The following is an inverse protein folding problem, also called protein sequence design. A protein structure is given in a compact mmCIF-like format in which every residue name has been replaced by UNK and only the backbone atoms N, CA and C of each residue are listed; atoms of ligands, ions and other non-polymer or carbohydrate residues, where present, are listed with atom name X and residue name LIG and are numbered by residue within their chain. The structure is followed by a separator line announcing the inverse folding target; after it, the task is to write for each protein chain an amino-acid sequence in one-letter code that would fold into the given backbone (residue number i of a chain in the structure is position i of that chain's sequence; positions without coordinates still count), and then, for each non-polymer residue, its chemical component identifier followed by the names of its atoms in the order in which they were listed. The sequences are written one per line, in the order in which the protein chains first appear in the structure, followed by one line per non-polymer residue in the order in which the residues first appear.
data_IF_831388562426
#
_entry.id   IF_831388562426
#
_cell.length_a   1.000
_cell.length_b   1.000
_cell.length_c   1.000
_cell.angle_alpha   90.00
_cell.angle_beta   90.00
_cell.angle_gamma   90.00
#
_symmetry.space_group_name_H-M   'P 1'
#
loop_
_entity.id
_entity.type
_entity.pdbx_description
1 polymer ?
#
# COMPACT_ATOMS: atom_id res chain seq x y z
N UNK A 1 -3.60 18.40 -40.81
CA UNK A 1 -3.60 17.44 -40.02
C UNK A 1 -3.06 17.54 -38.54
N UNK A 2 -3.98 18.11 -37.92
CA UNK A 2 -3.84 18.63 -36.21
C UNK A 2 -3.64 17.23 -35.50
N UNK A 3 -2.56 17.58 -34.62
CA UNK A 3 -2.04 16.76 -34.06
C UNK A 3 -3.12 16.51 -32.96
N UNK A 4 -4.15 15.99 -32.89
CA UNK A 4 -5.05 15.69 -31.26
C UNK A 4 -3.43 15.49 -30.14
N UNK A 5 -3.52 16.16 -30.12
CA UNK A 5 -2.97 16.09 -28.50
C UNK A 5 -4.34 15.46 -27.98
N UNK A 6 -4.46 14.04 -26.78
CA UNK A 6 -4.92 13.50 -26.09
C UNK A 6 -5.51 14.81 -24.97
N UNK A 7 -6.00 14.60 -24.65
CA UNK A 7 -6.51 15.83 -23.48
C UNK A 7 -6.97 15.14 -21.77
N UNK A 8 -6.71 14.01 -22.02
CA UNK A 8 -6.97 12.95 -21.34
C UNK A 8 -6.05 12.48 -20.73
N UNK A 9 -4.75 13.10 -21.58
CA UNK A 9 -3.15 12.73 -20.53
C UNK A 9 -3.34 13.34 -19.30
N UNK A 10 -4.80 13.09 -18.23
CA UNK A 10 -4.37 13.46 -16.91
C UNK A 10 -2.99 12.46 -16.12
N UNK A 11 -2.38 13.27 -15.70
CA UNK A 11 -1.31 12.22 -14.82
C UNK A 11 -1.94 11.75 -13.94
N UNK A 12 -1.85 9.89 -14.04
CA UNK A 12 -2.76 8.96 -13.51
C UNK A 12 -2.65 8.96 -11.88
N UNK A 13 -3.34 9.44 -11.34
CA UNK A 13 -3.34 9.28 -9.31
C UNK A 13 -2.57 8.30 -8.87
N UNK A 14 -1.30 8.90 -8.39
CA UNK A 14 -0.53 7.33 -8.35
C UNK A 14 -1.23 6.52 -6.81
N UNK A 15 -2.26 7.57 -6.23
CA UNK A 15 -2.55 6.66 -4.99
C UNK A 15 -3.84 5.59 -5.69
N UNK A 16 -4.96 6.19 -7.08
CA UNK A 16 -5.23 5.60 -7.50
C UNK A 16 -4.67 4.44 -8.61
N UNK A 17 -3.66 4.19 -9.03
CA UNK A 17 -2.58 3.50 -9.42
C UNK A 17 -2.83 2.53 -8.47
N UNK A 18 -1.92 2.38 -7.20
CA UNK A 18 -1.71 1.46 -6.17
C UNK A 18 -3.14 1.01 -5.76
N UNK A 19 -4.33 1.47 -5.73
CA UNK A 19 -5.37 1.11 -5.32
C UNK A 19 -5.99 0.20 -6.42
N UNK A 20 -5.90 0.34 -7.61
CA UNK A 20 -6.33 -0.49 -8.96
C UNK A 20 -5.96 -1.56 -8.86
N UNK A 21 -4.29 -1.72 -8.80
CA UNK A 21 -3.55 -2.74 -8.94
C UNK A 21 -3.81 -3.81 -7.51
N UNK A 22 -3.88 -3.17 -6.32
CA UNK A 22 -4.21 -4.20 -5.25
C UNK A 22 -5.50 -4.99 -6.08
N UNK A 23 -6.61 -3.72 -6.22
CA UNK A 23 -7.98 -4.58 -6.40
C UNK A 23 -7.94 -5.48 -7.91
N UNK A 24 -7.14 -5.25 -8.28
CA UNK A 24 -6.77 -6.26 -9.72
C UNK A 24 -6.05 -7.63 -9.04
N UNK A 25 -5.13 -7.70 -7.94
CA UNK A 25 -4.28 -8.46 -7.35
C UNK A 25 -5.31 -9.41 -6.53
N UNK A 26 -6.34 -8.61 -5.70
CA UNK A 26 -7.07 -9.62 -5.11
C UNK A 26 -8.20 -10.32 -6.08
N UNK A 27 -8.75 -9.39 -6.82
CA UNK A 27 -9.58 -10.25 -7.77
C UNK A 27 -8.96 -11.55 -8.61
N UNK A 28 -7.40 -11.41 -8.79
CA UNK A 28 -6.42 -12.90 -9.65
C UNK A 28 -6.29 -13.89 -9.01
N UNK A 29 -5.82 -13.56 -7.58
CA UNK A 29 -4.75 -14.19 -6.66
C UNK A 29 -5.40 -14.51 -5.48
N UNK A 30 -4.94 -15.89 -5.16
CA UNK A 30 -5.34 -16.32 -3.47
C UNK A 30 -4.54 -15.48 -2.40
N UNK A 31 -5.50 -15.40 -1.33
CA UNK A 31 -5.48 -14.38 -0.54
C UNK A 31 -3.46 -14.55 0.21
N UNK A 32 -3.15 -16.05 0.16
CA UNK A 32 -1.80 -15.72 0.39
C UNK A 32 -1.00 -15.12 -0.60
N UNK A 33 -1.18 -15.04 -2.24
CA UNK A 33 -0.12 -14.66 -2.73
C UNK A 33 -0.44 -12.91 -2.78
N UNK A 34 -1.66 -12.53 -2.11
CA UNK A 34 -1.88 -11.31 -2.23
C UNK A 34 -1.01 -10.88 -1.12
N UNK A 35 -1.47 -11.66 0.03
CA UNK A 35 -0.27 -10.86 1.28
C UNK A 35 0.84 -10.95 0.96
N UNK A 36 1.80 -12.09 0.05
CA UNK A 36 2.83 -11.70 -0.35
C UNK A 36 3.17 -10.41 -1.08
N UNK A 37 2.39 -9.94 -2.05
CA UNK A 37 2.73 -8.99 -2.31
C UNK A 37 1.95 -7.91 -1.77
N UNK A 38 1.47 -7.69 -0.76
CA UNK A 38 1.47 -6.43 0.00
C UNK A 38 2.74 -6.38 1.10
N UNK A 39 3.07 -7.56 1.86
CA UNK A 39 4.52 -7.35 2.01
C UNK A 39 5.87 -6.95 1.38
N UNK A 40 6.25 -7.35 -0.09
CA UNK A 40 7.21 -6.92 -0.87
C UNK A 40 6.81 -5.95 -0.46
N UNK A 41 5.54 -4.94 -1.12
CA UNK A 41 5.27 -3.31 -1.78
C UNK A 41 5.61 -2.72 -0.26
N UNK A 42 5.22 -2.58 0.80
CA UNK A 42 5.02 -2.06 1.81
C UNK A 42 5.91 -2.44 2.97
N UNK A 43 6.45 -3.54 3.33
CA UNK A 43 7.35 -3.74 4.53
C UNK A 43 9.01 -3.87 3.72
N UNK A 44 8.73 -4.45 2.91
CA UNK A 44 10.00 -4.67 2.49
C UNK A 44 10.91 -3.69 1.12
N UNK A 45 9.86 -2.82 0.77
CA UNK A 45 10.01 -1.77 -0.23
C UNK A 45 10.48 -2.77 -1.77
N UNK A 46 9.75 -3.89 -2.26
CA UNK A 46 10.86 -4.94 -3.32
C UNK A 46 10.01 -4.70 -4.11
N UNK A 47 8.76 -3.99 -4.20
CA UNK A 47 7.63 -4.65 -5.35
C UNK A 47 8.41 -4.88 -6.64
N UNK A 48 8.37 -5.95 -7.49
CA UNK A 48 8.69 -6.34 -8.65
C UNK A 48 7.97 -5.69 -10.42
N UNK A 49 6.89 -4.85 -9.95
CA UNK A 49 6.70 -4.08 -10.99
C UNK A 49 7.15 -2.03 -10.57
N UNK A 50 8.02 -1.98 -11.19
CA UNK A 50 8.34 -1.09 -11.34
C UNK A 50 7.54 0.56 -10.92
N UNK A 51 6.43 0.52 -12.42
CA UNK A 51 5.33 1.16 -12.48
C UNK A 51 4.91 1.72 -10.84
N UNK A 52 4.31 0.73 -10.24
CA UNK A 52 3.84 0.03 -9.04
C UNK A 52 4.90 0.60 -7.61
N UNK A 53 5.84 0.52 -7.92
CA UNK A 53 7.24 1.49 -6.83
C UNK A 53 7.33 3.23 -7.22
N UNK A 54 6.93 3.10 -8.23
CA UNK A 54 7.70 4.35 -9.01
C UNK A 54 6.21 5.37 -8.03
N UNK A 55 4.55 4.78 -8.81
CA UNK A 55 3.44 5.47 -8.29
C UNK A 55 3.45 5.75 -6.11
N UNK A 56 4.24 4.57 -5.24
CA UNK A 56 4.10 4.82 -4.16
C UNK A 56 5.67 6.03 -4.16
N UNK A 57 6.48 6.06 -3.83
CA UNK A 57 7.38 6.55 -4.47
C UNK A 57 6.89 8.33 -4.32
N UNK A 58 5.74 8.37 -5.60
CA UNK A 58 4.90 9.66 -5.54
C UNK A 58 4.27 9.84 -4.35
N UNK A 59 3.38 8.83 -4.17
CA UNK A 59 2.84 9.03 -2.89
C UNK A 59 3.00 9.42 -1.69
N UNK A 60 4.28 8.71 -1.10
CA UNK A 60 4.99 8.64 0.26
C UNK A 60 5.91 10.10 -0.30
N UNK A 61 6.08 10.68 -1.36
CA UNK A 61 6.76 11.84 -1.57
C UNK A 61 5.96 12.99 -1.39
N UNK A 62 4.75 12.95 -1.20
CA UNK A 62 3.80 14.31 -2.05
C UNK A 62 2.91 14.58 -0.74
N UNK A 63 2.87 14.16 0.07
CA UNK A 63 3.17 14.71 1.61
C UNK A 63 3.70 15.27 2.67
N UNK A 64 3.83 16.35 3.54
CA UNK A 64 5.10 16.29 4.00
C UNK A 64 4.86 15.91 5.37
N UNK A 65 3.87 15.53 5.79
CA UNK A 65 3.33 15.13 7.09
C UNK A 65 2.90 13.26 7.00
N UNK A 66 3.70 12.85 7.80
CA UNK A 66 3.65 11.28 7.64
C UNK A 66 1.99 10.68 8.06
N UNK A 67 1.44 11.21 9.02
CA UNK A 67 -0.03 11.12 9.37
C UNK A 67 -1.32 11.50 8.17
N UNK A 68 -0.83 12.74 7.37
CA UNK A 68 -1.91 12.62 5.94
C UNK A 68 -1.48 11.20 5.29
N UNK A 69 -0.59 10.52 5.36
CA UNK A 69 -0.59 9.08 4.44
C UNK A 69 -1.38 8.00 5.23
N UNK A 70 -1.82 8.18 6.42
CA UNK A 70 -2.93 7.33 7.04
C UNK A 70 -4.00 6.68 6.20
N UNK A 71 -5.03 7.58 5.73
CA UNK A 71 -6.02 7.46 5.04
C UNK A 71 -5.18 6.55 3.65
N UNK A 72 -4.56 6.88 2.91
CA UNK A 72 -3.81 6.12 1.87
C UNK A 72 -3.65 4.53 2.24
N UNK A 73 -2.84 4.31 3.06
CA UNK A 73 -2.56 3.36 3.79
C UNK A 73 -3.71 2.30 4.34
N UNK A 74 -4.63 2.74 4.92
CA UNK A 74 -6.05 2.45 5.16
C UNK A 74 -6.76 1.58 4.43
N UNK A 75 -6.93 2.94 3.06
CA UNK A 75 -7.65 2.25 2.23
C UNK A 75 -7.23 1.52 1.46
N UNK A 76 -5.81 1.12 1.34
CA UNK A 76 -4.69 -0.42 0.90
C UNK A 76 -5.37 -1.71 1.63
N UNK A 77 -5.72 -1.32 2.76
CA UNK A 77 -5.75 -2.45 3.81
C UNK A 77 -7.20 -2.56 3.48
N UNK A 78 -8.39 -2.10 2.77
CA UNK A 78 -9.55 -2.44 3.34
C UNK A 78 -9.72 -2.94 1.90
N UNK A 79 -9.44 -2.70 0.78
CA UNK A 79 -9.02 -2.96 -0.45
C UNK A 79 -9.07 -4.71 -0.63
N UNK A 80 -8.04 -5.30 0.02
CA UNK A 80 -7.92 -6.67 0.59
C UNK A 80 -8.80 -7.28 1.59
N UNK A 81 -9.23 -6.09 2.85
CA UNK A 81 -10.02 -6.97 3.78
C UNK A 81 -11.70 -7.03 3.27
N UNK A 82 -12.06 -5.85 2.45
CA UNK A 82 -13.19 -6.05 1.72
C UNK A 82 -13.45 -7.47 0.81
N UNK A 83 -12.73 -7.80 0.10
CA UNK A 83 -12.72 -8.87 -0.56
C UNK A 83 -12.76 -10.06 0.24
N UNK A 84 -11.74 -10.82 0.85
CA UNK A 84 -11.88 -11.64 2.07
C UNK A 84 -13.18 -11.80 3.23
N UNK A 85 -13.46 -10.52 3.15
CA UNK A 85 -15.25 -10.52 4.11
C UNK A 85 -16.29 -11.12 3.01
N UNK A 86 -16.34 -11.65 2.10
CA UNK A 86 -17.06 -12.00 0.89
C UNK A 86 -16.89 -12.94 1.63
N UNK A 87 -16.07 -13.69 1.88
CA UNK A 87 -15.86 -15.63 1.83
C UNK A 87 -15.46 -15.67 3.23
N UNK A 88 -16.36 -16.71 3.84
CA UNK A 88 -16.10 -17.02 5.33
C UNK A 88 -14.51 -17.14 6.07
N UNK A 89 -14.18 -18.50 5.04
CA UNK A 89 -12.89 -19.10 4.88
C UNK A 89 -11.68 -17.87 4.95
N UNK A 90 -11.68 -16.65 4.90
CA UNK A 90 -10.40 -15.90 4.01
C UNK A 90 -10.68 -14.79 5.56
N UNK A 91 -11.26 -14.97 6.64
CA UNK A 91 -11.37 -14.60 7.30
C UNK A 91 -10.13 -14.40 8.63
N UNK A 92 -9.91 -15.65 8.68
CA UNK A 92 -8.05 -15.25 9.65
C UNK A 92 -7.04 -14.86 8.71
N UNK A 93 -7.27 -14.07 7.43
CA UNK A 93 -6.41 -13.42 6.41
C UNK A 93 -5.94 -12.35 6.97
N UNK A 94 -7.08 -11.64 7.70
CA UNK A 94 -6.97 -10.55 8.33
C UNK A 94 -6.15 -10.64 9.10
N UNK A 95 -6.07 -11.53 10.16
CA UNK A 95 -4.80 -11.77 11.16
C UNK A 95 -3.60 -11.66 10.71
N UNK A 96 -3.40 -12.52 9.29
CA UNK A 96 -2.20 -12.11 8.90
C UNK A 96 -1.50 -11.36 8.32
N UNK A 97 -2.74 -10.04 7.77
CA UNK A 97 -2.24 -9.02 7.37
C UNK A 97 -1.87 -8.48 8.62
N UNK A 98 -3.02 -8.06 9.83
CA UNK A 98 -2.42 -7.32 10.71
C UNK A 98 -0.89 -7.53 11.53
N UNK A 99 -0.64 -9.23 11.28
CA UNK A 99 0.53 -9.38 11.68
C UNK A 99 1.98 -8.90 11.30
N UNK A 100 1.69 -9.08 9.82
CA UNK A 100 2.55 -8.27 8.57
C UNK A 100 2.85 -7.11 9.16
N UNK A 101 2.08 -6.40 9.35
CA UNK A 101 1.82 -4.52 9.56
C UNK A 101 2.84 -4.54 10.59
N UNK A 102 2.26 -5.53 11.77
CA UNK A 102 3.21 -5.26 13.17
C UNK A 102 4.99 -6.07 13.21
N UNK A 103 5.23 -6.18 12.09
CA UNK A 103 6.30 -6.55 11.62
C UNK A 103 7.50 -5.42 12.10
N UNK A 104 6.62 -4.36 11.57
CA UNK A 104 7.55 -3.07 11.59
C UNK A 104 7.72 -2.53 12.65
N UNK A 105 8.73 -3.06 13.65
CA UNK A 105 8.68 -2.37 14.91
C UNK A 105 9.50 -1.23 15.30
N UNK A 106 10.07 -0.45 14.58
CA UNK A 106 10.82 0.55 14.60
C UNK A 106 10.24 1.66 13.11
N UNK A 107 10.35 2.66 13.79
CA UNK A 107 10.60 3.88 12.53
C UNK A 107 11.67 3.51 11.82
N UNK A 108 12.24 3.90 10.19
CA UNK A 108 12.98 3.37 9.72
C UNK A 108 14.32 4.69 9.66
N UNK A 109 15.33 4.25 10.76
CA UNK A 109 15.96 5.63 11.09
C UNK A 109 17.48 4.16 10.85
N UNK A 110 17.55 3.92 9.75
CA UNK A 110 18.38 2.53 9.24
C UNK A 110 19.18 3.27 8.18
N UNK A 111 20.50 3.24 7.98
CA UNK A 111 20.76 4.54 6.75
C UNK A 111 20.70 3.22 5.96
N UNK A 112 20.59 2.16 5.99
CA UNK A 112 20.00 1.33 4.95
C UNK A 112 19.11 0.98 4.00
N UNK A 113 17.93 2.38 4.44
CA UNK A 113 16.85 2.12 3.79
C UNK A 113 17.17 3.49 2.84
N UNK A 114 16.35 3.49 1.31
CA UNK A 114 16.37 5.01 0.60
C UNK A 114 15.18 5.68 1.73
N UNK A 115 15.26 7.33 1.27
CA UNK A 115 14.35 8.27 1.85
C UNK A 115 13.10 7.82 1.52
N UNK A 116 12.32 7.42 0.15
CA UNK A 116 11.11 6.90 0.47
C UNK A 116 10.83 5.57 1.48
N UNK A 117 12.10 4.87 1.57
CA UNK A 117 11.80 3.42 1.91
C UNK A 117 12.03 3.90 3.88
N UNK A 118 12.49 4.86 3.98
CA UNK A 118 12.43 5.20 5.53
C UNK A 118 11.00 6.15 5.95
N UNK A 119 10.48 6.63 4.96
CA UNK A 119 9.28 7.08 5.08
C UNK A 119 8.13 6.26 5.29
N UNK A 120 8.63 5.38 4.09
CA UNK A 120 7.38 4.21 4.28
C UNK A 120 7.28 3.29 5.94
N UNK A 121 8.29 2.93 6.24
CA UNK A 121 8.52 2.40 7.43
C UNK A 121 8.06 3.27 8.28
N UNK A 122 8.69 4.56 8.61
CA UNK A 122 7.54 5.61 9.76
C UNK A 122 6.07 5.77 9.39
N UNK A 123 5.67 5.93 8.29
CA UNK A 123 4.05 5.26 7.54
C UNK A 123 3.60 4.30 8.24
N UNK A 124 4.38 3.20 8.05
CA UNK A 124 3.65 1.57 8.83
C UNK A 124 3.71 1.67 9.95
N UNK A 125 4.79 2.15 10.58
CA UNK A 125 5.38 1.90 12.41
C UNK A 125 4.00 3.36 12.53
N UNK A 126 3.56 4.08 12.15
CA UNK A 126 2.27 5.17 12.49
C UNK A 126 1.27 4.75 12.66
N UNK A 127 1.06 3.88 11.53
CA UNK A 127 -0.41 3.54 10.97
C UNK A 127 -0.90 2.04 12.00
N UNK A 128 0.14 1.46 12.85
CA UNK A 128 -0.18 0.54 14.05
C UNK A 128 -0.33 1.27 15.01
N UNK A 129 -0.14 2.53 15.28
CA UNK A 129 -0.62 3.16 16.54
C UNK A 129 -1.38 4.25 16.46
N UNK A 130 -2.51 4.16 15.44
CA UNK A 130 -3.07 5.15 14.82
C UNK A 130 -4.55 4.25 14.93
N UNK A 131 -5.94 4.86 15.36
CA UNK A 131 -7.02 4.41 15.19
C UNK A 131 -8.04 3.78 14.03
N UNK A 132 -6.78 3.84 12.88
CA UNK A 132 -7.18 2.96 11.57
C UNK A 132 -6.35 1.72 12.25
N UNK A 133 -5.79 1.46 12.45
CA UNK A 133 -5.60 -0.25 12.76
C UNK A 133 -6.51 -0.90 13.80
N UNK A 134 -6.85 -0.07 14.90
CA UNK A 134 -7.82 -0.96 15.68
C UNK A 134 -9.21 -1.36 15.05
N UNK A 135 -9.10 -0.46 13.81
CA UNK A 135 -10.40 -0.54 13.08
C UNK A 135 -10.81 -1.65 11.79
N UNK A 136 -9.05 -2.02 11.88
CA UNK A 136 -9.08 -2.85 10.63
C UNK A 136 -9.35 -3.96 11.39
#
# INVERSE_FOLDING_TARGET
MVLAVNPYASARNPEQWIYDHLLACVKAEHPSQVLKRFHQLFILNRYPVADIRDALDAVISSQESIYDLLPFFNRCCYILINRWHINAVDRDRIGELTDLIKQVQTPGNSNRYTRSGKRLRQLVFAFVKSDYFSQL
#
